data_IF_316557767702
#
_entry.id   IF_316557767702
#
_cell.length_a   1.000
_cell.length_b   1.000
_cell.length_c   1.000
_cell.angle_alpha   90.00
_cell.angle_beta   90.00
_cell.angle_gamma   90.00
#
_symmetry.space_group_name_H-M   'P 1'
#
loop_
_entity.id
_entity.type
_entity.pdbx_description
1 polymer ?
#
# COMPACT_ATOMS: atom_id res chain seq x y z
N UNK A 1 -25.32 55.80 20.82
CA UNK A 1 -24.43 54.60 20.21
C UNK A 1 -23.71 53.35 20.64
N UNK A 2 -24.66 52.24 19.88
CA UNK A 2 -24.66 51.41 20.23
C UNK A 2 -24.46 49.79 19.20
N UNK A 3 -24.53 50.48 17.88
CA UNK A 3 -25.04 49.69 17.12
C UNK A 3 -23.73 49.60 15.85
N UNK A 4 -22.78 50.47 15.49
CA UNK A 4 -21.64 50.28 14.49
C UNK A 4 -20.74 49.17 15.55
N UNK A 5 -20.38 48.71 16.99
CA UNK A 5 -19.74 47.71 17.07
C UNK A 5 -19.98 45.97 17.43
N UNK A 6 -21.21 46.20 16.78
CA UNK A 6 -21.96 44.51 16.30
C UNK A 6 -21.29 43.85 15.29
N UNK A 7 -21.16 44.85 14.43
CA UNK A 7 -21.21 44.60 12.76
C UNK A 7 -19.54 43.82 12.42
N UNK A 8 -18.81 43.95 13.58
CA UNK A 8 -17.16 44.04 13.03
C UNK A 8 -16.38 42.47 14.13
N UNK A 9 -17.08 42.23 14.49
CA UNK A 9 -17.34 40.74 15.18
C UNK A 9 -18.00 39.70 14.73
N UNK A 10 -18.61 39.38 13.79
CA UNK A 10 -19.01 38.67 12.88
C UNK A 10 -18.22 38.40 11.35
N UNK A 11 -17.39 39.21 11.14
CA UNK A 11 -16.14 38.62 10.08
C UNK A 11 -15.23 38.54 10.44
N UNK A 12 -14.92 38.84 11.98
CA UNK A 12 -13.77 37.93 12.26
C UNK A 12 -13.93 36.99 12.74
N UNK A 13 -15.08 36.34 13.08
CA UNK A 13 -15.59 35.01 13.64
C UNK A 13 -15.45 34.14 12.08
N UNK A 14 -16.23 34.72 10.99
CA UNK A 14 -16.06 33.84 9.97
C UNK A 14 -14.81 33.27 9.28
N UNK A 15 -13.69 34.52 9.33
CA UNK A 15 -12.81 34.37 9.26
C UNK A 15 -11.55 33.40 9.54
N UNK A 16 -12.15 33.07 10.86
CA UNK A 16 -11.43 32.44 12.03
C UNK A 16 -12.12 31.09 11.38
N UNK A 17 -13.35 30.58 11.63
CA UNK A 17 -13.81 29.76 10.97
C UNK A 17 -13.37 28.91 9.85
N UNK A 18 -13.51 30.25 8.70
CA UNK A 18 -12.76 29.47 7.46
C UNK A 18 -11.45 29.13 7.12
N UNK A 19 -10.84 29.83 8.86
CA UNK A 19 -9.00 29.80 8.50
C UNK A 19 -9.00 28.15 9.43
N UNK A 20 -9.99 27.73 10.16
CA UNK A 20 -10.15 26.86 10.76
C UNK A 20 -10.67 25.27 10.01
N UNK A 21 -11.42 25.53 9.14
CA UNK A 21 -11.84 24.25 8.13
C UNK A 21 -10.58 24.14 7.17
N UNK A 22 -9.74 25.38 6.78
CA UNK A 22 -8.27 25.02 5.97
C UNK A 22 -7.51 24.65 6.33
N UNK A 23 -7.53 24.36 7.99
CA UNK A 23 -6.49 23.16 8.70
C UNK A 23 -6.75 21.91 8.84
N UNK A 24 -8.33 21.80 9.02
CA UNK A 24 -9.01 20.15 9.20
C UNK A 24 -8.43 19.76 7.97
N UNK A 25 -9.08 20.28 6.91
CA UNK A 25 -9.07 19.40 5.37
C UNK A 25 -7.58 18.69 5.04
N UNK A 26 -6.65 18.95 5.78
CA UNK A 26 -5.26 18.22 5.79
C UNK A 26 -5.43 16.58 6.30
N UNK A 27 -6.27 15.74 5.16
CA UNK A 27 -6.02 14.46 5.24
C UNK A 27 -4.93 13.59 4.79
N UNK A 28 -3.53 13.77 5.52
CA UNK A 28 -2.62 12.93 4.76
C UNK A 28 -3.33 11.25 4.68
N UNK A 29 -3.39 11.14 3.23
CA UNK A 29 -3.61 10.08 2.94
C UNK A 29 -2.51 8.70 2.57
N UNK A 30 -1.77 8.25 4.24
CA UNK A 30 -0.58 7.51 4.43
C UNK A 30 -1.01 6.31 3.47
N UNK A 31 -1.00 6.35 1.95
CA UNK A 31 -0.45 5.82 1.04
C UNK A 31 0.61 4.92 1.53
N UNK A 32 0.63 3.77 2.00
CA UNK A 32 1.64 2.65 2.30
C UNK A 32 2.18 2.20 1.27
N UNK A 33 3.26 2.95 0.75
CA UNK A 33 4.11 2.25 -0.34
C UNK A 33 4.03 0.56 -0.55
N UNK A 34 3.88 0.38 -1.63
CA UNK A 34 4.68 -1.12 -2.14
C UNK A 34 5.74 -0.72 -2.56
N UNK A 35 6.58 -1.61 -2.64
CA UNK A 35 7.85 -1.62 -3.45
C UNK A 35 7.48 -2.90 -4.27
N UNK A 36 8.00 -2.49 -5.54
CA UNK A 36 7.42 -3.61 -6.73
C UNK A 36 8.74 -4.46 -6.60
N UNK A 37 9.38 -5.28 -6.84
CA UNK A 37 11.12 -6.29 -6.84
C UNK A 37 10.05 -7.12 -8.09
N UNK A 38 11.48 -6.89 -9.35
CA UNK A 38 11.02 -7.96 -10.06
C UNK A 38 12.45 -9.06 -10.61
N UNK A 39 13.51 -8.88 -9.28
CA UNK A 39 14.86 -9.50 -9.66
C UNK A 39 14.69 -10.99 -9.69
N UNK A 40 13.35 -11.87 -9.75
CA UNK A 40 13.16 -12.88 -9.52
C UNK A 40 11.72 -13.51 -10.62
N UNK A 41 12.55 -14.19 -11.40
CA UNK A 41 11.79 -14.62 -12.81
C UNK A 41 11.78 -16.18 -12.51
N UNK A 42 12.17 -16.89 -12.17
CA UNK A 42 12.36 -18.01 -12.26
C UNK A 42 11.50 -19.10 -10.25
N UNK A 43 11.12 -20.13 -10.33
CA UNK A 43 10.63 -21.04 -10.20
C UNK A 43 11.68 -22.41 -9.05
N UNK A 44 11.09 -22.52 -8.33
CA UNK A 44 11.67 -24.23 -7.78
C UNK A 44 10.65 -25.13 -8.13
N UNK A 45 9.52 -25.07 -7.88
CA UNK A 45 8.33 -25.80 -8.47
C UNK A 45 7.37 -24.67 -8.37
N UNK A 46 6.52 -25.15 -9.95
CA UNK A 46 5.45 -24.54 -10.83
C UNK A 46 3.98 -24.77 -9.95
N UNK A 47 3.88 -24.99 -8.77
CA UNK A 47 2.87 -24.97 -8.04
C UNK A 47 2.07 -24.04 -7.48
N UNK A 48 0.74 -24.12 -7.75
CA UNK A 48 0.02 -23.02 -6.10
C UNK A 48 0.25 -22.82 -4.79
N UNK A 49 0.60 -21.64 -4.49
CA UNK A 49 0.87 -21.94 -2.71
C UNK A 49 -0.31 -21.97 -2.73
N UNK A 50 -0.31 -22.93 -0.96
CA UNK A 50 -1.23 -23.04 0.13
C UNK A 50 -1.28 -21.73 0.82
N UNK A 51 -2.31 -21.68 1.63
CA UNK A 51 -2.83 -20.39 2.70
C UNK A 51 -1.23 -20.05 3.31
N UNK A 52 -1.14 -19.34 3.52
CA UNK A 52 -0.23 -19.00 4.28
C UNK A 52 1.32 -19.36 4.19
N UNK A 53 1.58 -20.21 2.96
CA UNK A 53 2.75 -20.27 2.32
C UNK A 53 3.88 -20.07 2.03
N UNK A 54 5.04 -20.06 2.54
CA UNK A 54 6.42 -19.22 2.28
C UNK A 54 5.91 -19.51 0.35
N UNK A 55 5.92 -18.22 -0.46
CA UNK A 55 6.20 -18.00 -1.78
C UNK A 55 7.80 -17.74 -1.78
N UNK A 56 8.24 -17.17 -1.30
CA UNK A 56 9.93 -16.84 -1.57
C UNK A 56 10.72 -16.33 0.06
N UNK A 57 11.68 -17.17 -0.07
CA UNK A 57 12.27 -17.31 1.28
C UNK A 57 13.74 -16.39 1.67
N UNK A 58 14.05 -15.80 2.73
CA UNK A 58 15.10 -14.90 2.60
C UNK A 58 16.30 -15.33 1.97
N UNK A 59 16.98 -13.77 1.18
CA UNK A 59 17.98 -14.61 0.19
C UNK A 59 17.58 -15.09 -1.20
N UNK A 60 17.05 -15.60 -1.46
CA UNK A 60 16.47 -16.52 -2.27
C UNK A 60 15.97 -16.00 -3.34
N UNK A 61 16.78 -16.56 -4.62
CA UNK A 61 16.58 -15.56 -6.14
C UNK A 61 15.61 -16.74 -6.92
N UNK A 62 14.96 -17.65 -6.44
CA UNK A 62 13.82 -17.93 -6.75
C UNK A 62 12.48 -18.17 -6.18
N UNK A 63 11.14 -18.46 -6.36
CA UNK A 63 10.02 -18.56 -5.80
C UNK A 63 9.92 -19.84 -5.53
N UNK A 64 9.44 -20.29 -4.12
CA UNK A 64 8.88 -21.70 -3.88
C UNK A 64 7.86 -22.28 -4.72
N UNK A 65 6.50 -21.71 -5.06
CA UNK A 65 5.49 -21.74 -5.65
C UNK A 65 4.89 -20.08 -6.20
N UNK A 66 3.71 -20.36 -6.91
CA UNK A 66 3.12 -19.24 -7.73
C UNK A 66 1.84 -19.08 -6.80
N UNK A 67 2.06 -17.76 -5.96
CA UNK A 67 1.02 -17.01 -5.52
C UNK A 67 -0.73 -16.98 -6.29
N UNK A 68 -1.98 -17.32 -6.01
CA UNK A 68 -3.33 -17.04 -6.76
C UNK A 68 -3.13 -16.11 -7.45
N UNK A 69 -3.95 -15.60 -8.59
CA UNK A 69 -3.95 -14.74 -9.45
C UNK A 69 -4.43 -13.27 -8.60
N UNK A 70 -5.36 -13.57 -7.40
CA UNK A 70 -5.83 -12.42 -6.89
C UNK A 70 -5.45 -12.17 -5.44
N UNK A 71 -3.80 -12.59 -5.51
CA UNK A 71 -2.96 -12.32 -4.44
C UNK A 71 -1.41 -12.12 -4.64
N UNK A 72 -0.66 -11.29 -3.76
CA UNK A 72 0.54 -11.03 -4.54
C UNK A 72 1.76 -11.42 -2.86
N UNK A 73 3.42 -12.24 -4.21
CA UNK A 73 4.22 -12.48 -2.66
C UNK A 73 4.50 -11.26 -2.08
N UNK A 74 4.26 -11.44 -0.85
CA UNK A 74 4.62 -10.21 0.09
C UNK A 74 5.58 -10.15 1.43
N UNK A 75 6.07 -9.70 1.63
CA UNK A 75 6.88 -9.63 2.70
C UNK A 75 6.64 -7.77 3.43
N UNK A 76 7.39 -7.78 4.64
CA UNK A 76 7.92 -6.37 5.06
C UNK A 76 8.86 -5.84 4.97
N UNK A 77 9.72 -6.46 4.31
CA UNK A 77 11.02 -6.36 3.93
C UNK A 77 11.64 -7.29 2.86
N UNK A 78 12.98 -6.83 2.20
CA UNK A 78 13.57 -7.39 1.31
C UNK A 78 14.51 -9.06 2.02
N UNK A 79 15.17 -8.59 3.36
CA UNK A 79 15.67 -9.86 4.48
C UNK A 79 14.28 -10.37 4.98
N UNK A 80 13.12 -10.71 4.70
CA UNK A 80 11.83 -11.52 5.82
C UNK A 80 11.38 -12.25 4.32
N UNK A 81 10.93 -13.62 4.78
CA UNK A 81 10.09 -14.28 4.20
C UNK A 81 9.01 -13.89 3.72
N UNK A 82 8.21 -14.31 2.61
CA UNK A 82 7.12 -13.58 1.74
C UNK A 82 5.96 -14.79 1.67
N UNK A 83 4.99 -14.08 1.81
CA UNK A 83 3.92 -14.82 2.03
C UNK A 83 3.01 -14.28 0.97
N UNK A 84 1.86 -15.23 0.56
CA UNK A 84 0.46 -14.70 -0.53
C UNK A 84 -0.28 -14.02 0.40
N UNK A 85 -0.45 -12.41 -0.03
CA UNK A 85 -1.56 -11.86 0.38
C UNK A 85 -1.80 -10.62 -0.17
N UNK A 86 -3.14 -10.78 -0.33
CA UNK A 86 -4.59 -9.77 -0.66
C UNK A 86 -4.13 -8.32 -0.96
N UNK A 87 -3.03 -7.84 0.18
CA UNK A 87 -2.53 -6.84 0.32
C UNK A 87 -1.52 -5.95 -0.36
N UNK A 88 -1.74 -5.07 -1.44
CA UNK A 88 -0.43 -4.79 -1.67
C UNK A 88 0.46 -3.45 -0.85
N UNK A 89 1.00 -3.84 0.13
CA UNK A 89 1.99 -2.94 0.62
C UNK A 89 3.47 -3.69 1.19
N UNK A 90 4.29 -2.89 1.78
CA UNK A 90 5.71 -3.32 2.05
C UNK A 90 6.32 -3.76 0.41
N UNK A 91 7.40 -5.07 0.71
CA UNK A 91 7.67 -5.51 -0.10
C UNK A 91 6.96 -6.26 -1.38
N UNK A 92 6.87 -6.44 -2.38
CA UNK A 92 5.77 -7.61 -3.35
C UNK A 92 6.96 -7.79 -4.54
N UNK A 93 7.04 -9.22 -4.48
CA UNK A 93 7.93 -9.80 -5.85
C UNK A 93 6.77 -10.02 -6.66
N UNK A 94 6.70 -9.23 -8.11
CA UNK A 94 6.65 -9.80 -9.21
C UNK A 94 6.40 -11.19 -9.18
N UNK A 95 5.36 -11.97 -9.70
CA UNK A 95 5.04 -13.49 -10.48
C UNK A 95 4.78 -13.22 -11.22
N UNK A 96 5.68 -13.02 -12.90
CA UNK A 96 4.98 -13.18 -14.15
C UNK A 96 4.17 -14.60 -13.96
N UNK A 97 3.06 -14.28 -14.90
CA UNK A 97 1.61 -15.22 -15.37
C UNK A 97 2.71 -16.02 -16.41
N UNK A 98 2.48 -17.41 -16.43
CA UNK A 98 2.72 -17.41 -18.30
C UNK A 98 1.59 -17.40 -18.69
N UNK A 99 1.80 -16.48 -20.15
CA UNK A 99 0.91 -16.32 -20.53
C UNK A 99 0.31 -17.84 -21.15
N UNK A 100 -0.99 -17.96 -21.13
CA UNK A 100 -1.79 -19.52 -21.70
C UNK A 100 -1.70 -20.05 -23.67
N UNK A 101 -0.99 -18.99 -24.11
CA UNK A 101 -1.28 -18.73 -25.05
C UNK A 101 0.32 -19.11 -25.82
N UNK A 102 1.39 -19.39 -25.06
CA UNK A 102 2.95 -20.00 -25.41
C UNK A 102 2.80 -21.58 -25.48
#
# INVERSE_FOLDING_TARGET
MKEVARRTETWGLAWIVTLLCLVVSAEEDVTKRAYMDNSIDSYFSERTCWWNEVCKREFQVRFRCRCPRWSFCRSPGRYYDAHCSITRTGYIWLQNEPDPDD
#
